data_IF_181821124305
#
_entry.id   IF_181821124305
#
_cell.length_a   1.000
_cell.length_b   1.000
_cell.length_c   1.000
_cell.angle_alpha   90.00
_cell.angle_beta   90.00
_cell.angle_gamma   90.00
#
_symmetry.space_group_name_H-M   'P 1'
#
loop_
_entity.id
_entity.type
_entity.pdbx_description
1 polymer ?
#
# COMPACT_ATOMS: atom_id res chain seq x y z
N UNK A 1 29.96 26.86 -1.86
CA UNK A 1 29.43 25.54 -2.20
C UNK A 1 31.12 24.85 -2.23
N UNK A 2 31.86 25.11 -2.14
CA UNK A 2 33.61 25.02 -2.55
C UNK A 2 33.94 24.80 -0.34
N UNK A 3 33.02 25.42 0.23
CA UNK A 3 33.42 25.19 1.61
C UNK A 3 32.83 23.81 1.96
N UNK A 4 31.92 23.47 2.17
CA UNK A 4 30.75 22.52 2.37
C UNK A 4 31.52 21.09 1.66
N UNK A 5 31.71 21.09 0.40
CA UNK A 5 32.86 20.18 -0.07
C UNK A 5 34.02 19.63 0.66
N UNK A 6 34.53 20.62 1.01
CA UNK A 6 35.89 20.35 1.25
C UNK A 6 35.94 19.88 3.07
N UNK A 7 34.77 20.64 3.63
CA UNK A 7 34.64 20.39 4.86
C UNK A 7 34.40 18.80 5.00
N UNK A 8 33.37 18.47 4.70
CA UNK A 8 32.96 17.19 4.38
C UNK A 8 34.20 16.03 4.50
N UNK A 9 35.17 16.27 3.31
CA UNK A 9 36.09 15.95 2.99
C UNK A 9 37.28 15.76 4.29
N UNK A 10 37.63 16.82 5.10
CA UNK A 10 38.31 16.83 6.26
C UNK A 10 37.66 15.85 7.56
N UNK A 11 36.16 16.06 8.20
CA UNK A 11 35.60 15.97 9.05
C UNK A 11 34.68 14.56 8.47
N UNK A 12 35.47 13.46 7.87
CA UNK A 12 34.43 12.11 7.09
C UNK A 12 33.48 11.73 8.46
N UNK A 13 34.51 11.34 9.22
CA UNK A 13 33.53 10.25 10.37
C UNK A 13 32.29 11.08 10.67
N UNK A 14 32.16 12.19 11.24
CA UNK A 14 31.61 12.93 12.38
C UNK A 14 30.03 13.20 10.65
N UNK A 15 30.59 13.39 9.60
CA UNK A 15 29.65 13.45 8.39
C UNK A 15 29.50 12.32 7.68
N UNK A 16 30.01 10.79 7.94
CA UNK A 16 29.24 9.78 7.68
C UNK A 16 28.68 9.28 8.68
N UNK A 17 28.76 9.48 10.11
CA UNK A 17 27.65 9.32 11.32
C UNK A 17 26.13 10.07 10.95
N UNK A 18 26.29 11.14 10.42
CA UNK A 18 25.13 11.60 10.37
C UNK A 18 24.20 11.45 8.88
N UNK A 19 25.18 11.43 8.02
CA UNK A 19 24.79 10.30 6.71
C UNK A 19 24.53 9.43 6.94
N UNK A 20 25.18 8.65 7.96
CA UNK A 20 24.41 7.09 8.35
C UNK A 20 22.98 7.21 8.98
N UNK A 21 23.26 8.10 9.74
CA UNK A 21 21.59 8.04 10.91
C UNK A 21 20.55 8.81 9.90
N UNK A 22 21.09 9.84 8.72
CA UNK A 22 19.68 9.66 7.57
C UNK A 22 19.25 8.59 6.68
N UNK A 23 20.35 8.33 6.43
CA UNK A 23 20.58 6.95 5.35
C UNK A 23 19.13 5.78 6.31
N UNK A 24 19.87 5.45 7.44
CA UNK A 24 18.78 4.56 8.30
C UNK A 24 17.43 5.07 8.29
N UNK A 25 16.99 6.28 8.82
CA UNK A 25 15.74 6.65 8.76
C UNK A 25 15.19 7.06 7.58
N UNK A 26 16.13 7.21 6.51
CA UNK A 26 15.26 7.14 5.09
C UNK A 26 15.51 5.26 4.68
N UNK A 27 16.01 4.70 4.79
CA UNK A 27 15.70 3.11 4.49
C UNK A 27 14.21 2.99 5.40
N UNK A 28 14.26 3.08 6.79
CA UNK A 28 13.00 2.70 7.44
C UNK A 28 11.58 3.59 6.64
N UNK A 29 11.53 4.62 6.34
CA UNK A 29 10.66 5.65 5.87
C UNK A 29 10.12 4.87 4.57
N UNK A 30 10.91 4.75 3.80
CA UNK A 30 10.42 3.86 2.22
C UNK A 30 10.29 2.67 2.50
N UNK A 31 11.31 2.21 3.45
CA UNK A 31 10.47 0.48 3.85
C UNK A 31 8.93 0.64 4.24
N UNK A 32 9.32 1.17 5.22
CA UNK A 32 7.54 0.99 5.62
C UNK A 32 6.72 2.02 4.81
N UNK A 33 6.77 2.36 3.40
CA UNK A 33 6.16 3.47 2.74
C UNK A 33 6.24 1.96 1.50
N UNK A 34 6.38 1.15 1.03
CA UNK A 34 6.30 0.32 0.52
C UNK A 34 5.39 -0.88 1.00
N UNK A 35 5.71 -1.16 2.50
CA UNK A 35 5.14 -2.31 3.22
C UNK A 35 3.57 -2.09 3.25
N UNK A 36 3.04 -0.75 3.78
CA UNK A 36 1.81 0.57 3.90
C UNK A 36 1.52 0.22 2.81
N UNK A 37 2.18 0.77 1.56
CA UNK A 37 1.40 0.29 -0.11
C UNK A 37 1.05 -1.14 -0.16
N UNK A 38 2.18 -1.85 -0.33
CA UNK A 38 1.50 -3.46 -0.36
C UNK A 38 0.25 -4.20 0.38
N UNK A 39 0.38 -4.07 1.86
CA UNK A 39 -0.72 -4.23 2.46
C UNK A 39 -1.83 -3.68 1.95
N UNK A 40 -1.85 -2.59 1.68
CA UNK A 40 -3.15 -1.73 0.99
C UNK A 40 -3.94 -2.32 -0.28
N UNK A 41 -2.53 -2.70 -0.98
CA UNK A 41 -2.78 -3.35 -2.36
C UNK A 41 -3.80 -4.48 -2.18
N UNK A 42 -3.04 -5.85 -0.92
CA UNK A 42 -3.61 -7.06 -1.03
C UNK A 42 -4.77 -6.71 -0.37
N UNK A 43 -6.02 -5.43 0.38
CA UNK A 43 -6.91 -5.34 0.30
C UNK A 43 -7.64 -5.27 -0.46
N UNK A 44 -7.54 -4.82 -1.60
CA UNK A 44 -8.02 -3.95 -2.73
C UNK A 44 -7.81 -4.55 -4.63
N UNK A 45 -6.37 -5.26 -4.84
CA UNK A 45 -6.37 -5.84 -6.06
C UNK A 45 -7.62 -6.13 -6.83
N UNK A 46 -8.18 -7.26 -6.29
CA UNK A 46 -9.40 -7.54 -6.89
C UNK A 46 -10.33 -6.48 -7.52
N UNK A 47 -10.39 -5.37 -6.56
CA UNK A 47 -11.69 -4.27 -6.97
C UNK A 47 -10.96 -3.50 -7.90
N UNK A 48 -10.00 -3.32 -7.93
CA UNK A 48 -8.73 -2.59 -8.78
C UNK A 48 -9.29 -3.43 -10.12
N UNK A 49 -8.88 -4.24 -10.65
CA UNK A 49 -9.08 -4.93 -11.97
C UNK A 49 -10.12 -4.76 -12.54
N UNK A 50 -11.63 -4.66 -11.50
CA UNK A 50 -12.96 -4.56 -12.19
C UNK A 50 -13.10 -3.65 -13.54
N UNK A 51 -12.33 -1.97 -13.49
CA UNK A 51 -12.28 -1.27 -13.96
C UNK A 51 -13.86 -0.69 -13.75
N UNK A 52 -14.64 -0.08 -12.74
CA UNK A 52 -16.00 -0.03 -13.11
C UNK A 52 -16.27 1.45 -12.25
N UNK A 53 -16.80 2.03 -12.27
CA UNK A 53 -17.36 3.28 -11.40
C UNK A 53 -18.14 3.33 -10.29
N UNK A 54 -18.71 2.40 -10.19
CA UNK A 54 -19.54 1.95 -8.67
C UNK A 54 -19.75 0.96 -8.26
N UNK A 55 -20.76 1.11 -7.00
CA UNK A 55 -21.45 -0.80 -7.08
C UNK A 55 -22.75 -0.18 -6.23
N UNK A 56 -23.81 -0.91 -5.66
CA UNK A 56 -24.74 -1.14 -5.09
C UNK A 56 -24.90 -2.51 -4.18
N UNK A 57 -25.02 -1.67 -2.97
CA UNK A 57 -25.27 -2.82 -2.24
C UNK A 57 -26.26 -2.90 -1.21
N UNK A 58 -26.76 -3.93 -0.28
CA UNK A 58 -27.61 -3.68 0.47
C UNK A 58 -27.78 -2.62 1.24
N UNK A 59 -28.47 -1.61 1.49
CA UNK A 59 -28.29 -0.30 2.71
C UNK A 59 -28.21 -0.37 3.81
N UNK A 60 -28.60 -1.78 4.26
CA UNK A 60 -28.09 -1.96 5.87
C UNK A 60 -27.13 -2.80 5.98
N UNK A 61 -26.17 -2.55 4.73
CA UNK A 61 -24.51 -3.24 4.90
C UNK A 61 -23.21 -2.52 5.31
N UNK A 62 -24.15 -1.54 5.77
CA UNK A 62 -22.76 -0.19 6.26
C UNK A 62 -21.53 0.15 5.13
N UNK A 63 -21.45 -0.39 3.94
CA UNK A 63 -20.96 -0.70 2.76
C UNK A 63 -20.36 -1.57 2.90
N UNK A 64 -20.02 -2.58 3.60
CA UNK A 64 -19.92 -3.71 3.92
C UNK A 64 -19.92 -5.15 2.52
N UNK A 65 -19.32 -5.74 1.94
CA UNK A 65 -19.53 -6.66 0.81
C UNK A 65 -19.96 -7.54 1.70
N UNK A 66 -19.31 -8.16 2.73
CA UNK A 66 -19.77 -9.53 3.23
C UNK A 66 -21.01 -9.54 4.10
N UNK A 67 -21.40 -8.19 4.62
CA UNK A 67 -22.66 -8.01 5.24
C UNK A 67 -23.66 -7.70 4.27
N UNK A 68 -23.87 -7.43 3.21
CA UNK A 68 -24.83 -7.28 2.08
C UNK A 68 -25.21 -8.32 1.15
N UNK A 69 -26.36 -8.35 1.29
CA UNK A 69 -26.86 -9.69 1.10
C UNK A 69 -28.36 -9.36 0.43
N UNK A 70 -28.89 -9.86 -0.73
CA UNK A 70 -30.01 -9.57 -1.64
C UNK A 70 -30.12 -11.08 -2.42
N UNK A 71 -31.54 -10.45 -3.39
CA UNK A 71 -31.94 -11.45 -4.40
C UNK A 71 -31.56 -11.23 -5.69
N UNK A 72 -31.04 -12.53 -6.43
CA UNK A 72 -30.26 -11.82 -7.79
C UNK A 72 -31.76 -11.55 -8.48
N UNK A 73 -33.16 -11.88 -8.07
CA UNK A 73 -34.24 -10.55 -8.88
C UNK A 73 -34.34 -9.17 -8.67
N UNK A 74 -33.36 -8.43 -7.51
CA UNK A 74 -32.95 -7.03 -7.54
C UNK A 74 -32.36 -6.51 -8.70
N UNK A 75 -31.24 -7.43 -9.29
CA UNK A 75 -30.52 -6.74 -10.44
C UNK A 75 -31.27 -6.83 -11.53
N UNK A 76 -32.37 -7.40 -11.98
CA UNK A 76 -33.28 -6.87 -12.86
C UNK A 76 -33.76 -5.64 -12.76
N UNK A 77 -33.87 -5.38 -11.50
CA UNK A 77 -34.60 -3.99 -11.50
C UNK A 77 -33.85 -2.27 -11.44
N UNK A 78 -32.60 -3.53 -10.98
CA UNK A 78 -31.63 -1.75 -11.40
C UNK A 78 -31.17 -1.11 -13.16
N UNK A 79 -31.22 -0.01 -13.27
CA UNK A 79 -30.86 -0.01 -14.86
C UNK A 79 -29.67 0.52 -14.80
N UNK A 80 -28.56 0.21 -15.65
CA UNK A 80 -27.33 0.84 -15.57
C UNK A 80 -26.84 0.68 -17.10
N UNK A 81 -26.01 1.05 -17.45
CA UNK A 81 -25.32 0.83 -18.79
C UNK A 81 -24.69 -0.43 -18.97
N UNK A 82 -24.10 -1.02 -18.15
CA UNK A 82 -23.21 -2.69 -18.09
C UNK A 82 -23.14 -2.37 -16.71
N UNK A 83 -23.33 -3.49 -16.15
CA UNK A 83 -23.93 -4.24 -14.62
C UNK A 83 -23.78 -5.84 -14.66
N UNK A 84 -22.91 -6.20 -13.72
CA UNK A 84 -23.32 -7.88 -13.06
C UNK A 84 -23.56 -7.71 -11.58
N UNK A 85 -23.47 -8.98 -11.36
CA UNK A 85 -23.69 -9.74 -9.94
C UNK A 85 -22.52 -9.86 -9.54
N UNK A 86 -22.40 -9.17 -8.08
CA UNK A 86 -21.03 -10.70 -7.79
C UNK A 86 -21.53 -10.61 -6.51
N UNK A 87 -20.92 -12.43 -6.48
CA UNK A 87 -21.51 -12.75 -4.91
C UNK A 87 -19.66 -13.19 -3.83
N UNK A 88 -19.72 -12.66 -2.64
CA UNK A 88 -18.80 -13.25 -2.55
C UNK A 88 -18.87 -14.08 -0.64
N UNK A 89 -17.86 -14.88 -0.36
CA UNK A 89 -17.57 -15.41 0.78
C UNK A 89 -16.10 -16.26 1.13
N UNK A 90 -15.98 -15.73 2.47
CA UNK A 90 -14.82 -16.46 2.95
C UNK A 90 -14.57 -17.38 3.35
N UNK A 91 -13.28 -18.44 2.82
CA UNK A 91 -13.65 -19.95 3.28
C UNK A 91 -12.24 -20.61 3.40
N UNK A 92 -11.66 -21.14 3.89
CA UNK A 92 -10.60 -21.95 4.14
C UNK A 92 -10.33 -23.20 3.19
N UNK A 93 -9.92 -22.59 1.93
CA UNK A 93 -9.18 -23.54 1.11
C UNK A 93 -8.09 -24.81 1.64
N UNK A 94 -8.37 -26.18 1.55
CA UNK A 94 -7.44 -27.23 2.02
C UNK A 94 -7.16 -27.99 0.97
N UNK A 95 -6.00 -28.62 0.97
CA UNK A 95 -6.35 -29.13 -0.55
C UNK A 95 -6.42 -30.94 0.06
N UNK A 96 -7.11 -31.78 -1.13
CA UNK A 96 -7.08 -32.78 -0.49
C UNK A 96 -6.25 -34.06 0.24
N UNK A 97 -5.41 -33.90 -0.68
CA UNK A 97 -3.97 -34.58 -0.15
C UNK A 97 -2.57 -33.91 0.63
N UNK A 98 -3.25 -32.67 1.07
CA UNK A 98 -1.99 -32.40 2.10
C UNK A 98 -2.02 -31.63 2.82
N UNK A 99 -1.99 -31.06 4.18
CA UNK A 99 -1.84 -30.40 5.48
C UNK A 99 -1.50 -28.79 4.74
N UNK A 100 -1.53 -28.40 3.65
CA UNK A 100 -2.02 -27.35 3.11
C UNK A 100 -2.91 -26.26 3.48
N UNK A 101 -3.02 -25.31 4.19
CA UNK A 101 -4.35 -24.23 3.70
C UNK A 101 -4.13 -22.89 3.83
N UNK A 102 -4.87 -22.26 3.13
CA UNK A 102 -5.53 -20.71 2.74
C UNK A 102 -6.16 -19.70 3.26
N UNK A 103 -6.38 -19.29 3.79
CA UNK A 103 -7.95 -18.43 4.05
C UNK A 103 -8.00 -17.80 2.71
N UNK A 104 -9.27 -18.11 2.04
CA UNK A 104 -9.66 -17.24 0.09
C UNK A 104 -11.25 -16.58 0.32
N UNK A 105 -10.93 -15.69 -0.19
CA UNK A 105 -12.12 -15.35 -0.41
C UNK A 105 -12.88 -15.89 -1.94
N UNK A 106 -13.99 -16.20 -2.08
CA UNK A 106 -14.68 -17.27 -3.21
C UNK A 106 -15.51 -16.02 -3.93
N UNK A 107 -15.22 -15.17 -5.19
CA UNK A 107 -16.18 -14.83 -5.60
C UNK A 107 -16.54 -15.18 -6.71
N UNK A 108 -18.35 -15.66 -6.92
CA UNK A 108 -19.11 -15.85 -7.52
C UNK A 108 -19.39 -14.86 -8.91
N UNK A 109 -19.14 -14.99 -9.78
CA UNK A 109 -18.88 -13.68 -10.97
C UNK A 109 -19.91 -14.43 -12.41
N UNK A 110 -20.01 -13.65 -13.29
CA UNK A 110 -20.33 -14.49 -14.45
C UNK A 110 -19.09 -13.98 -15.50
N UNK A 111 -18.68 -15.26 -16.15
CA UNK A 111 -17.55 -15.56 -16.89
C UNK A 111 -17.35 -14.73 -18.30
N UNK A 112 -18.51 -14.10 -18.78
CA UNK A 112 -18.86 -13.35 -19.92
C UNK A 112 -18.61 -11.65 -19.13
N UNK A 113 -18.73 -11.38 -18.09
CA UNK A 113 -18.90 -10.37 -17.59
C UNK A 113 -18.03 -9.34 -17.34
N UNK A 114 -17.63 -8.22 -17.39
CA UNK A 114 -16.51 -6.95 -17.39
C UNK A 114 -15.55 -7.50 -15.78
N UNK A 115 -15.64 -8.63 -15.02
CA UNK A 115 -15.55 -9.07 -13.93
C UNK A 115 -14.40 -9.80 -14.35
N UNK A 116 -14.64 -10.72 -15.12
CA UNK A 116 -13.50 -11.79 -15.77
C UNK A 116 -12.46 -11.49 -15.36
N UNK A 117 -11.67 -12.59 -14.79
CA UNK A 117 -10.02 -12.08 -14.70
C UNK A 117 -8.93 -12.13 -15.54
N UNK A 118 -7.97 -11.65 -15.74
CA UNK A 118 -7.08 -12.06 -16.87
C UNK A 118 -6.28 -13.20 -16.41
N UNK A 119 -6.54 -14.23 -17.26
CA UNK A 119 -5.75 -15.82 -17.23
C UNK A 119 -4.77 -15.78 -17.27
N UNK A 120 -3.92 -15.46 -16.44
CA UNK A 120 -2.26 -15.41 -16.24
C UNK A 120 -1.44 -16.92 -17.03
N UNK A 121 -2.16 -18.24 -16.17
CA UNK A 121 -1.88 -19.66 -16.76
C UNK A 121 -3.11 -20.15 -16.44
N UNK A 122 -3.26 -21.60 -17.47
CA UNK A 122 -4.06 -22.35 -17.59
C UNK A 122 -5.58 -22.20 -18.52
N UNK A 123 -7.15 -22.09 -17.97
CA UNK A 123 -8.09 -21.28 -18.58
C UNK A 123 -9.41 -20.83 -17.34
N UNK A 124 -10.10 -20.30 -18.17
CA UNK A 124 -11.36 -19.96 -17.34
C UNK A 124 -12.22 -21.10 -17.01
N UNK A 125 -12.92 -20.94 -15.57
CA UNK A 125 -14.07 -21.84 -15.41
C UNK A 125 -14.61 -22.21 -16.25
N UNK A 126 -15.43 -23.53 -17.16
CA UNK A 126 -16.12 -23.98 -18.06
C UNK A 126 -17.34 -24.49 -17.80
N UNK A 127 -17.07 -25.43 -16.39
CA UNK A 127 -17.80 -26.67 -16.08
C UNK A 127 -17.95 -26.76 -14.60
N UNK A 128 -18.94 -27.54 -14.22
CA UNK A 128 -19.32 -27.54 -12.82
C UNK A 128 -17.82 -27.77 -11.87
N UNK A 129 -17.84 -27.18 -10.47
CA UNK A 129 -16.51 -27.24 -9.94
C UNK A 129 -15.38 -26.76 -10.57
N UNK A 130 -15.16 -26.05 -11.59
CA UNK A 130 -13.77 -25.74 -11.82
C UNK A 130 -13.47 -23.86 -11.74
N UNK A 131 -12.56 -24.17 -10.75
CA UNK A 131 -12.28 -22.58 -10.48
C UNK A 131 -11.13 -21.66 -11.23
N UNK A 132 -10.88 -20.75 -10.74
CA UNK A 132 -9.38 -19.60 -11.11
C UNK A 132 -9.30 -19.22 -9.71
N UNK A 133 -7.57 -19.32 -9.26
CA UNK A 133 -7.73 -18.87 -8.05
C UNK A 133 -6.17 -17.81 -8.39
N UNK A 134 -6.08 -16.82 -7.48
CA UNK A 134 -4.99 -15.75 -7.37
C UNK A 134 -3.55 -16.98 -7.56
N UNK A 135 -2.81 -15.86 -8.17
CA UNK A 135 -1.02 -16.66 -8.25
C UNK A 135 -0.80 -16.92 -6.79
N UNK A 136 -0.83 -15.71 -5.62
CA UNK A 136 -0.34 -15.71 -4.29
C UNK A 136 -0.51 -17.22 -3.93
N UNK A 137 -1.76 -17.73 -4.02
CA UNK A 137 -2.15 -19.68 -3.77
C UNK A 137 -1.10 -20.51 -3.72
N UNK A 138 0.03 -20.26 -5.13
CA UNK A 138 1.22 -21.13 -5.14
C UNK A 138 2.25 -20.83 -4.28
N UNK A 139 2.02 -19.74 -3.85
CA UNK A 139 3.28 -19.74 -2.67
C UNK A 139 3.04 -20.04 -0.98
N UNK A 140 1.86 -21.01 -1.00
CA UNK A 140 0.96 -21.81 -0.27
C UNK A 140 0.86 -23.13 -0.72
N UNK A 141 1.43 -23.59 -1.60
CA UNK A 141 1.56 -24.73 -2.24
C UNK A 141 1.10 -25.24 -3.34
N UNK A 142 -0.53 -24.49 -3.48
CA UNK A 142 -1.52 -24.73 -4.45
C UNK A 142 -1.01 -24.58 -5.50
N UNK A 143 -1.28 -25.64 -6.78
CA UNK A 143 -1.07 -25.70 -8.36
C UNK A 143 -1.94 -25.63 -8.97
N UNK A 144 -1.65 -25.59 -10.43
CA UNK A 144 -3.20 -25.95 -11.14
C UNK A 144 -3.06 -27.31 -11.62
N UNK A 145 -4.75 -27.50 -11.75
CA UNK A 145 -4.80 -29.24 -11.52
C UNK A 145 -5.32 -29.53 -9.97
N UNK A 146 -4.84 -28.53 -8.84
CA UNK A 146 -5.06 -29.09 -7.77
C UNK A 146 -6.51 -29.38 -7.28
N UNK A 147 -7.40 -30.41 -6.18
CA UNK A 147 -8.46 -30.01 -6.22
C UNK A 147 -8.56 -29.81 -4.71
N UNK A 148 -9.61 -29.14 -4.80
CA UNK A 148 -9.90 -28.18 -3.33
C UNK A 148 -11.03 -28.41 -2.05
N UNK A 149 -10.95 -28.64 -0.93
CA UNK A 149 -11.93 -28.75 0.00
C UNK A 149 -12.15 -27.74 0.64
N UNK A 150 -13.31 -26.90 0.61
CA UNK A 150 -13.85 -25.44 1.19
C UNK A 150 -14.11 -25.61 2.40
N UNK A 151 -13.73 -24.60 3.60
CA UNK A 151 -14.54 -25.48 4.66
C UNK A 151 -16.32 -24.59 4.68
N UNK A 152 -16.98 -25.52 5.19
CA UNK A 152 -18.31 -25.32 5.53
C UNK A 152 -19.35 -25.69 4.16
N UNK A 153 -18.65 -26.71 3.12
CA UNK A 153 -19.28 -26.99 2.39
C UNK A 153 -18.52 -28.96 2.08
N UNK A 154 -18.98 -30.13 1.57
CA UNK A 154 -18.92 -30.90 1.44
C UNK A 154 -18.42 -31.21 -0.02
N UNK A 155 -18.65 -30.43 -0.59
CA UNK A 155 -18.34 -29.35 -2.50
C UNK A 155 -16.44 -29.35 -2.52
N UNK A 156 -16.29 -30.06 -3.80
CA UNK A 156 -14.87 -29.85 -3.79
C UNK A 156 -14.55 -28.92 -5.40
N UNK A 157 -13.64 -28.43 -5.21
CA UNK A 157 -13.11 -27.58 -6.64
C UNK A 157 -12.24 -27.71 -7.21
N UNK A 158 -11.74 -27.76 -8.57
CA UNK A 158 -10.58 -27.84 -8.85
C UNK A 158 -9.88 -26.36 -9.68
N UNK A 159 -8.68 -26.39 -9.20
CA UNK A 159 -8.11 -24.88 -10.20
C UNK A 159 -7.65 -25.13 -11.60
N UNK A 160 -8.17 -24.66 -12.29
CA UNK A 160 -8.02 -24.77 -13.96
C UNK A 160 -7.42 -23.37 -14.75
N UNK A 161 -7.46 -22.39 -13.79
CA UNK A 161 -6.39 -21.51 -14.11
C UNK A 161 -5.75 -20.38 -13.05
N UNK A 162 -5.04 -19.91 -13.23
CA UNK A 162 -4.75 -18.80 -12.47
C UNK A 162 -4.65 -17.37 -13.01
N UNK A 163 -4.71 -16.28 -12.22
CA UNK A 163 -4.77 -14.71 -12.43
C UNK A 163 -3.86 -14.02 -11.41
N UNK A 164 -3.98 -12.87 -11.65
CA UNK A 164 -2.71 -11.72 -11.05
C UNK A 164 -3.88 -10.81 -10.59
N UNK A 165 -3.25 -10.57 -9.35
CA UNK A 165 -3.95 -9.42 -8.76
C UNK A 165 -5.38 -8.97 -8.25
N UNK A 166 -5.47 -10.12 -7.81
CA UNK A 166 -6.67 -10.62 -7.11
C UNK A 166 -6.92 -11.34 -5.88
N UNK A 167 -7.17 -10.38 -4.73
CA UNK A 167 -6.79 -10.14 -3.49
C UNK A 167 -7.84 -9.53 -3.23
N UNK A 168 -8.31 -9.36 -2.17
CA UNK A 168 -9.83 -8.66 -1.69
C UNK A 168 -9.50 -9.05 0.36
N UNK A 169 -9.36 -7.91 0.65
CA UNK A 169 -9.24 -8.04 2.57
C UNK A 169 -7.84 -9.31 3.04
N UNK A 170 -7.27 -8.84 1.86
CA UNK A 170 -5.82 -10.05 2.37
C UNK A 170 -5.48 -11.31 2.05
N UNK A 171 -6.66 -12.05 1.48
CA UNK A 171 -7.11 -12.79 0.81
C UNK A 171 -7.33 -13.26 -0.59
N UNK A 172 -6.18 -14.52 -0.92
CA UNK A 172 -6.44 -14.46 -2.57
C UNK A 172 -7.18 -14.39 -2.49
N UNK A 173 -8.44 -14.24 -3.96
CA UNK A 173 -9.60 -14.77 -4.61
C UNK A 173 -9.84 -15.63 -5.47
N UNK A 174 -10.28 -16.53 -5.29
CA UNK A 174 -10.74 -18.34 -5.75
C UNK A 174 -12.01 -17.56 -6.63
N UNK A 175 -12.07 -17.45 -8.07
CA UNK A 175 -13.49 -17.46 -9.01
C UNK A 175 -14.22 -18.25 -9.47
N UNK A 176 -15.48 -18.27 -9.28
CA UNK A 176 -16.16 -19.34 -9.53
C UNK A 176 -17.62 -18.94 -10.40
N UNK A 177 -18.07 -19.77 -10.81
CA UNK A 177 -19.60 -19.61 -11.47
C UNK A 177 -20.37 -19.13 -9.87
N UNK A 178 -21.73 -18.83 -10.53
CA UNK A 178 -22.44 -18.42 -9.20
C UNK A 178 -23.47 -20.00 -8.75
N UNK A 179 -23.65 -20.73 -9.67
CA UNK A 179 -24.13 -22.38 -9.41
C UNK A 179 -22.75 -22.80 -8.95
N UNK A 180 -21.72 -22.81 -8.95
CA UNK A 180 -21.04 -23.20 -7.72
C UNK A 180 -20.82 -22.94 -6.05
N UNK A 181 -21.41 -21.18 -6.35
CA UNK A 181 -21.30 -20.72 -5.54
C UNK A 181 -22.34 -21.45 -4.54
N UNK A 182 -23.78 -21.24 -5.06
CA UNK A 182 -24.52 -21.47 -3.92
C UNK A 182 -24.44 -23.45 -3.61
N UNK A 183 -24.15 -24.23 -4.51
CA UNK A 183 -23.77 -25.52 -3.32
C UNK A 183 -22.74 -25.22 -2.87
N UNK A 184 -21.58 -24.42 -2.85
CA UNK A 184 -21.26 -24.33 -1.32
C UNK A 184 -21.60 -23.64 -0.17
N UNK A 185 -22.37 -22.72 -0.62
CA UNK A 185 -22.95 -21.98 0.44
C UNK A 185 -24.37 -22.51 1.04
N UNK A 186 -24.65 -23.34 0.09
CA UNK A 186 -26.08 -23.39 1.09
C UNK A 186 -26.47 -24.73 0.48
N UNK A 187 -25.55 -25.67 0.50
CA UNK A 187 -26.08 -27.18 0.03
C UNK A 187 -26.60 -27.32 -0.69
N UNK A 188 -26.74 -28.84 -1.32
CA UNK A 188 -27.61 -29.06 -2.68
C UNK A 188 -29.50 -29.19 -2.69
N UNK A 189 -29.67 -28.46 -1.17
CA UNK A 189 -31.07 -28.47 -0.80
C UNK A 189 -31.10 -26.73 -0.94
N UNK A 190 -31.00 -25.86 -1.77
CA UNK A 190 -30.95 -24.53 -1.65
C UNK A 190 -32.24 -24.38 -3.32
N UNK A 191 -33.16 -24.34 -3.42
CA UNK A 191 -33.66 -23.89 -4.48
C UNK A 191 -33.53 -23.46 -5.49
N UNK A 192 -33.29 -23.48 -6.93
CA UNK A 192 -32.46 -22.84 -8.19
C UNK A 192 -33.45 -21.62 -8.33
N UNK A 193 -32.30 -20.48 -8.02
CA UNK A 193 -32.75 -19.14 -8.47
C UNK A 193 -33.16 -18.44 -7.14
N UNK A 194 -32.94 -18.79 -5.95
CA UNK A 194 -33.55 -17.45 -4.96
C UNK A 194 -31.68 -17.70 -4.86
N UNK A 195 -30.78 -17.23 -5.34
CA UNK A 195 -29.28 -16.63 -5.07
C UNK A 195 -29.13 -15.43 -4.39
N UNK A 196 -28.59 -15.30 -3.05
CA UNK A 196 -27.82 -14.11 -2.65
C UNK A 196 -26.82 -14.21 -3.26
N UNK A 197 -26.81 -12.54 -3.68
CA UNK A 197 -25.47 -12.08 -4.37
C UNK A 197 -25.56 -10.77 -3.15
N UNK A 198 -24.19 -10.02 -3.29
CA UNK A 198 -23.37 -9.71 -1.98
C UNK A 198 -23.60 -7.86 -2.71
N UNK A 199 -23.30 -7.81 -4.23
CA UNK A 199 -23.28 -6.26 -5.21
C UNK A 199 -23.66 -6.67 -5.71
N UNK A 200 -23.67 -5.58 -6.52
CA UNK A 200 -24.04 -5.38 -8.21
C UNK A 200 -23.30 -4.55 -8.56
N UNK A 201 -22.12 -4.39 -9.25
CA UNK A 201 -20.77 -3.90 -9.84
C UNK A 201 -21.84 -3.01 -11.04
N UNK A 202 -21.32 -2.00 -11.80
CA UNK A 202 -21.35 -1.50 -13.08
C UNK A 202 -20.50 -0.19 -13.44
N UNK A 203 -20.50 -0.48 -14.57
CA UNK A 203 -19.94 0.67 -15.67
C UNK A 203 -21.02 1.35 -16.37
N UNK A 204 -19.91 3.15 -16.36
CA UNK A 204 -21.03 4.34 -16.88
C UNK A 204 -21.80 5.03 -15.61
N UNK A 205 -23.67 4.46 -15.66
CA UNK A 205 -24.38 5.33 -14.86
C UNK A 205 -25.10 4.29 -14.55
N UNK A 206 -25.72 4.58 -13.54
CA UNK A 206 -26.70 3.87 -12.69
C UNK A 206 -28.25 4.84 -12.85
N UNK A 207 -29.09 4.81 -13.31
CA UNK A 207 -30.51 5.61 -14.05
C UNK A 207 -31.12 4.96 -12.53
N UNK A 208 -31.78 4.12 -12.66
CA UNK A 208 -32.86 3.33 -11.76
C UNK A 208 -32.38 2.41 -10.57
N UNK A 209 -32.55 1.79 -9.13
CA UNK A 209 -32.55 1.02 -8.58
C UNK A 209 -33.23 1.40 -7.44
N UNK A 210 -33.64 0.51 -6.46
CA UNK A 210 -34.77 0.75 -5.00
C UNK A 210 -33.57 1.58 -4.24
N UNK A 211 -34.14 2.73 -3.62
CA UNK A 211 -33.41 3.45 -2.75
C UNK A 211 -33.80 3.30 -1.51
N UNK A 212 -34.70 2.49 -0.96
CA UNK A 212 -34.89 2.19 0.48
C UNK A 212 -34.05 0.52 0.40
N UNK A 213 -34.02 -0.13 -0.36
CA UNK A 213 -33.09 -1.73 -0.16
C UNK A 213 -31.59 -1.20 -0.57
N UNK A 214 -31.38 -0.31 -1.79
CA UNK A 214 -29.55 0.07 -2.30
C UNK A 214 -29.47 0.53 -1.96
N UNK A 215 -28.27 0.97 -1.49
CA UNK A 215 -27.46 1.79 -1.70
C UNK A 215 -25.73 1.98 -2.81
N UNK A 216 -26.31 2.72 -3.35
CA UNK A 216 -25.14 3.56 -4.66
C UNK A 216 -23.81 4.26 -3.97
N UNK A 217 -22.98 3.34 -3.70
CA UNK A 217 -21.56 3.48 -3.51
C UNK A 217 -20.37 3.68 -4.32
N UNK A 218 -19.67 4.68 -4.12
CA UNK A 218 -18.13 4.62 -4.68
C UNK A 218 -17.43 3.59 -4.98
N UNK A 219 -16.30 3.61 -5.96
CA UNK A 219 -15.32 2.72 -5.69
C UNK A 219 -14.42 3.11 -4.53
N UNK A 220 -14.20 4.50 -4.21
CA UNK A 220 -13.32 5.12 -3.12
C UNK A 220 -13.74 5.02 -1.67
N UNK A 221 -15.39 4.76 -1.83
CA UNK A 221 -15.88 4.89 -0.31
C UNK A 221 -15.94 3.62 -0.06
N UNK A 222 -16.18 2.66 -1.04
CA UNK A 222 -16.43 0.99 -0.45
C UNK A 222 -14.71 0.70 -0.27
N UNK A 223 -13.52 0.85 -0.98
CA UNK A 223 -12.59 0.34 -0.55
C UNK A 223 -11.84 1.37 0.57
N UNK A 224 -12.29 2.70 0.94
CA UNK A 224 -12.29 3.12 2.40
C UNK A 224 -12.73 2.43 3.49
N UNK A 225 -14.38 1.71 3.69
CA UNK A 225 -14.93 0.84 4.27
C UNK A 225 -14.25 -0.35 4.40
N UNK A 226 -13.61 -0.86 3.83
CA UNK A 226 -12.96 -2.43 3.93
C UNK A 226 -12.58 -2.42 4.93
N UNK A 227 -12.83 -3.42 6.11
CA UNK A 227 -12.39 -3.64 7.16
C UNK A 227 -11.36 -3.48 7.77
N UNK A 228 -10.90 -2.81 8.01
CA UNK A 228 -9.43 -2.40 8.78
C UNK A 228 -8.01 -1.53 7.95
N UNK A 229 -8.97 -1.17 6.75
CA UNK A 229 -8.35 -0.54 6.00
C UNK A 229 -7.67 0.94 5.80
N UNK A 230 -9.05 1.58 6.10
CA UNK A 230 -8.42 2.91 6.42
C UNK A 230 -7.61 3.13 8.00
N UNK A 231 -8.33 2.33 8.45
CA UNK A 231 -7.45 2.26 9.90
C UNK A 231 -5.62 2.13 9.83
N UNK A 232 -5.28 0.95 8.81
CA UNK A 232 -3.88 0.88 8.33
C UNK A 232 -3.06 2.06 7.97
N UNK A 233 -3.89 2.39 7.07
CA UNK A 233 -3.46 3.67 5.87
C UNK A 233 -3.26 4.58 6.88
N UNK A 234 -3.98 4.91 7.67
CA UNK A 234 -3.57 6.32 8.76
C UNK A 234 -2.46 5.83 9.66
N UNK A 235 -2.77 4.37 9.81
CA UNK A 235 -1.44 4.40 11.16
C UNK A 235 0.20 4.28 10.25
N UNK A 236 0.23 3.88 9.43
CA UNK A 236 1.47 3.81 8.53
C UNK A 236 1.56 5.18 8.10
N UNK A 237 0.77 6.00 7.71
CA UNK A 237 1.08 7.72 7.37
C UNK A 237 1.53 7.89 9.26
N UNK A 238 0.70 8.05 10.34
CA UNK A 238 1.52 8.24 10.97
C UNK A 238 3.03 8.06 11.48
N UNK A 239 3.06 6.62 11.26
CA UNK A 239 4.49 6.44 11.73
C UNK A 239 5.58 6.58 10.86
N UNK A 240 5.00 6.71 9.63
CA UNK A 240 6.04 7.43 8.49
C UNK A 240 6.30 8.73 8.84
N UNK A 241 5.13 9.73 9.09
CA UNK A 241 5.41 11.00 9.56
C UNK A 241 6.25 11.43 10.74
N UNK A 242 5.33 10.20 11.88
CA UNK A 242 6.84 10.92 12.90
C UNK A 242 8.32 10.30 12.38
N UNK A 243 8.17 9.39 11.88
CA UNK A 243 9.94 9.28 11.11
C UNK A 243 10.54 10.61 10.30
N UNK A 244 9.74 11.05 9.62
CA UNK A 244 10.19 11.63 9.05
C UNK A 244 10.31 13.38 9.96
N UNK A 245 9.68 13.02 10.56
CA UNK A 245 9.96 14.61 11.57
C UNK A 245 10.88 14.10 13.10
N UNK A 246 11.40 13.11 13.59
CA UNK A 246 12.55 12.52 14.44
C UNK A 246 13.33 12.60 13.55
N UNK A 247 13.45 12.20 11.98
CA UNK A 247 14.63 13.04 11.08
C UNK A 247 15.02 14.31 11.15
N UNK A 248 14.22 15.07 11.49
CA UNK A 248 14.51 16.38 10.87
C UNK A 248 15.12 16.81 11.99
N UNK A 249 14.45 16.70 13.55
CA UNK A 249 14.49 17.00 14.82
C UNK A 249 16.29 16.34 15.26
N UNK A 250 16.65 14.73 14.49
CA UNK A 250 18.00 14.48 15.10
C UNK A 250 19.13 15.06 13.77
N UNK A 251 18.62 15.44 12.48
CA UNK A 251 19.40 16.05 11.52
C UNK A 251 20.04 17.57 12.13
N UNK A 252 18.75 18.42 12.62
CA UNK A 252 18.85 19.83 13.34
C UNK A 252 19.58 19.51 14.77
N UNK A 253 19.92 18.98 15.21
CA UNK A 253 20.49 18.76 16.67
C UNK A 253 21.95 18.10 16.15
N UNK A 254 22.17 17.48 14.97
CA UNK A 254 23.39 17.11 14.61
C UNK A 254 23.77 18.12 13.51
N UNK A 255 23.38 18.81 12.95
CA UNK A 255 23.75 20.19 12.51
C UNK A 255 23.89 21.54 13.71
N UNK A 256 23.52 21.74 14.25
CA UNK A 256 23.35 22.36 15.71
C UNK A 256 25.16 22.34 16.08
N UNK A 257 25.30 20.70 16.62
CA UNK A 257 26.65 20.14 17.31
C UNK A 257 27.72 20.70 16.39
N UNK A 258 27.75 20.18 15.11
CA UNK A 258 28.64 20.32 14.10
C UNK A 258 28.99 21.94 13.95
N UNK A 259 27.82 22.65 13.88
CA UNK A 259 28.01 24.32 13.53
C UNK A 259 28.58 25.26 14.96
N UNK A 260 28.75 24.44 16.47
CA UNK A 260 29.05 24.94 17.59
C UNK A 260 30.62 24.39 17.99
N UNK A 261 31.10 23.27 17.29
CA UNK A 261 32.25 22.67 17.04
C UNK A 261 33.38 23.52 16.38
N UNK A 262 32.54 24.32 15.40
CA UNK A 262 33.09 25.15 14.58
C UNK A 262 33.05 26.70 14.90
N UNK A 263 32.36 27.33 15.64
CA UNK A 263 32.54 28.39 16.19
C UNK A 263 33.22 29.46 15.86
N UNK A 264 34.51 29.05 16.61
CA UNK A 264 35.79 29.83 16.27
C UNK A 264 36.30 30.08 14.88
N UNK A 265 36.36 29.30 14.09
CA UNK A 265 35.88 28.99 12.08
C UNK A 265 35.11 30.32 11.87
N UNK A 266 34.08 29.72 12.15
CA UNK A 266 32.83 31.31 11.70
C UNK A 266 33.28 32.20 12.44
N UNK A 267 33.69 32.63 13.33
CA UNK A 267 34.17 33.54 14.09
C UNK A 267 35.31 34.31 13.29
N UNK A 268 36.30 33.69 13.14
CA UNK A 268 37.41 34.47 11.73
C UNK A 268 37.21 34.93 10.44
N UNK A 269 36.24 33.84 9.77
CA UNK A 269 35.56 34.52 9.02
C UNK A 269 34.45 35.96 8.63
N UNK A 270 33.83 35.89 10.10
CA UNK A 270 32.82 37.14 9.91
C UNK A 270 33.94 38.13 10.61
N UNK A 271 34.94 38.20 10.96
CA UNK A 271 36.36 39.39 11.20
C UNK A 271 36.84 39.53 10.19
N UNK A 272 37.27 38.67 9.26
CA UNK A 272 37.37 39.02 7.90
C UNK A 272 36.33 39.17 6.47
N UNK A 273 35.11 40.18 7.42
CA UNK A 273 34.01 40.44 6.19
C UNK A 273 33.08 39.29 5.82
N UNK A 274 33.53 38.08 6.04
CA UNK A 274 32.02 37.32 5.39
C UNK A 274 31.10 37.63 6.47
N UNK A 275 29.94 37.73 4.79
CA UNK A 275 28.63 38.35 5.29
C UNK A 275 28.17 36.83 5.65
N UNK A 276 27.26 36.87 7.05
CA UNK A 276 26.54 36.06 8.01
C UNK A 276 25.34 35.22 6.92
N UNK A 277 24.96 35.81 5.87
CA UNK A 277 23.91 34.91 4.86
C UNK A 277 24.86 33.88 3.97
N UNK A 278 26.14 34.07 3.55
CA UNK A 278 26.58 33.53 3.03
C UNK A 278 27.24 32.11 3.81
N UNK A 279 27.51 32.18 5.38
CA UNK A 279 27.26 31.42 6.52
C UNK A 279 26.35 30.58 6.65
N UNK A 280 25.21 30.74 7.09
CA UNK A 280 24.02 30.23 6.39
C UNK A 280 23.62 29.28 5.58
N UNK A 281 23.57 30.22 4.22
CA UNK A 281 23.63 28.96 2.88
C UNK A 281 24.10 27.96 2.50
N UNK A 282 25.53 28.02 3.50
CA UNK A 282 26.93 27.04 3.21
C UNK A 282 26.40 25.57 3.96
N UNK A 283 25.97 26.30 5.51
CA UNK A 283 24.99 25.36 6.24
C UNK A 283 23.56 24.58 5.73
N UNK A 284 22.86 25.39 5.09
CA UNK A 284 21.64 24.80 4.36
C UNK A 284 22.21 23.74 2.91
N UNK A 285 23.05 24.19 2.06
CA UNK A 285 23.88 23.42 0.77
C UNK A 285 24.91 22.29 1.72
N UNK A 286 25.10 22.42 2.61
CA UNK A 286 25.88 20.98 3.15
C UNK A 286 24.59 20.38 3.82
N UNK A 287 23.73 20.69 4.31
CA UNK A 287 22.63 19.87 5.11
C UNK A 287 21.74 19.27 4.12
N UNK A 288 21.16 20.19 3.26
CA UNK A 288 20.68 19.52 1.53
C UNK A 288 21.68 18.08 1.11
N UNK A 289 22.88 18.56 0.87
CA UNK A 289 23.90 17.35 0.32
C UNK A 289 23.88 16.28 1.13
N UNK A 290 23.40 16.39 2.19
CA UNK A 290 23.43 15.26 3.40
C UNK A 290 22.48 14.40 3.49
N UNK A 291 21.22 14.84 3.43
CA UNK A 291 19.74 14.74 3.10
C UNK A 291 19.89 13.78 1.56
N UNK A 292 20.63 14.36 1.06
CA UNK A 292 19.88 13.76 -0.50
C UNK A 292 21.09 12.90 -0.67
N UNK A 293 22.08 12.27 -0.37
CA UNK A 293 22.88 11.25 -0.05
C UNK A 293 22.24 10.51 0.81
N UNK A 294 22.17 10.75 1.41
CA UNK A 294 21.26 9.32 2.63
C UNK A 294 20.04 9.40 2.60
N UNK A 295 19.32 10.22 1.88
CA UNK A 295 17.97 9.91 1.13
C UNK A 295 18.09 8.88 -0.39
N UNK A 296 18.99 9.10 -0.74
CA UNK A 296 18.89 7.90 -2.11
C UNK A 296 19.76 6.88 -1.77
N UNK A 297 20.91 6.68 -0.95
CA UNK A 297 20.92 5.22 -0.34
C UNK A 297 20.06 4.79 -0.03
N UNK A 298 19.18 5.33 1.04
CA UNK A 298 17.93 4.75 1.84
C UNK A 298 17.11 4.27 0.83
N UNK A 299 16.77 4.60 -0.05
CA UNK A 299 15.82 4.29 -1.46
C UNK A 299 16.32 3.11 -2.30
N UNK A 300 17.74 3.56 -2.26
CA UNK A 300 18.31 2.30 -3.15
C UNK A 300 18.34 1.17 -2.79
N UNK A 301 18.69 1.21 -1.61
CA UNK A 301 18.64 -0.05 -0.32
C UNK A 301 17.79 -1.24 -0.40
N UNK A 302 16.43 0.03 -0.24
CA UNK A 302 15.01 -0.16 0.53
C UNK A 302 14.35 -0.71 -0.85
N UNK A 303 14.80 -0.35 -2.28
CA UNK A 303 14.42 -0.73 -3.32
C UNK A 303 15.03 -2.20 -3.76
N UNK A 304 16.34 -2.01 -3.70
CA UNK A 304 17.21 -3.19 -3.65
C UNK A 304 16.75 -4.55 -3.40
N UNK A 305 16.61 -4.25 -1.53
CA UNK A 305 16.60 -5.33 -0.56
C UNK A 305 15.37 -6.03 -0.87
N UNK A 306 14.27 -4.76 -1.83
CA UNK A 306 12.80 -5.40 -1.93
C UNK A 306 12.91 -7.16 -2.90
N UNK A 307 14.06 -6.89 -3.82
CA UNK A 307 14.24 -8.33 -4.80
C UNK A 307 14.34 -9.37 -3.36
N UNK A 308 14.81 -9.53 -2.92
CA UNK A 308 15.65 -10.48 -1.55
C UNK A 308 14.54 -10.67 -0.74
N UNK A 309 13.62 -10.05 -0.27
CA UNK A 309 12.45 -10.24 0.36
C UNK A 309 11.97 -11.45 0.09
N UNK A 310 11.49 -12.27 1.07
CA UNK A 310 10.18 -13.29 0.98
C UNK A 310 8.42 -12.84 0.36
N UNK A 311 8.13 -13.81 -0.18
CA UNK A 311 7.14 -13.34 -1.53
C UNK A 311 5.63 -13.34 -0.30
N UNK A 312 6.38 -13.44 0.92
CA UNK A 312 5.29 -13.34 2.10
C UNK A 312 5.17 -11.90 2.88
N UNK A 313 6.37 -11.19 2.31
CA UNK A 313 6.20 -9.93 3.04
C UNK A 313 5.53 -9.27 1.44
N UNK A 314 4.33 -8.25 2.54
CA UNK A 314 3.71 -7.36 0.99
C UNK A 314 4.28 -6.15 1.26
N UNK A 315 5.20 -6.16 0.66
CA UNK A 315 6.03 -4.91 0.22
C UNK A 315 5.70 -4.83 -1.23
N UNK A 316 5.35 -4.09 -1.93
CA UNK A 316 5.30 -2.95 -3.41
C UNK A 316 6.01 -1.76 -3.42
N UNK A 317 6.55 -1.17 -4.38
CA UNK A 317 7.19 -0.39 -4.71
C UNK A 317 6.02 0.42 -5.59
N UNK A 318 5.36 1.51 -5.20
CA UNK A 318 4.95 3.11 -5.57
C UNK A 318 5.64 4.10 -5.82
N UNK A 319 6.05 4.49 -7.36
CA UNK A 319 7.09 5.36 -7.31
C UNK A 319 6.50 7.00 -6.87
N UNK A 320 5.41 7.08 -7.17
CA UNK A 320 4.48 8.34 -6.47
C UNK A 320 4.60 8.21 -5.08
N UNK A 321 4.62 7.31 -4.05
CA UNK A 321 4.73 8.10 -2.56
C UNK A 321 6.77 7.86 -2.01
N UNK A 322 7.37 6.67 -3.05
CA UNK A 322 8.89 7.03 -2.62
C UNK A 322 9.29 8.01 -2.56
N UNK A 323 8.71 9.09 -4.14
CA UNK A 323 9.56 10.25 -4.32
C UNK A 323 8.84 10.94 -3.56
N UNK A 324 7.54 10.83 -3.25
CA UNK A 324 7.23 11.90 -2.52
C UNK A 324 7.67 12.16 -1.00
N UNK A 325 8.23 10.85 -0.51
CA UNK A 325 8.15 11.07 1.17
C UNK A 325 9.83 10.86 0.60
N UNK A 326 10.55 10.89 -0.31
CA UNK A 326 11.95 11.35 -0.33
C UNK A 326 12.38 13.10 -0.08
N UNK A 327 11.16 13.89 -0.71
CA UNK A 327 10.94 14.94 -1.17
C UNK A 327 10.93 15.83 0.54
N UNK A 328 9.69 14.97 0.66
CA UNK A 328 9.24 15.68 1.90
C UNK A 328 10.62 15.45 3.15
N UNK A 329 11.62 14.07 3.16
CA UNK A 329 12.89 14.17 4.08
C UNK A 329 13.52 15.21 3.55
N UNK A 330 14.12 15.24 2.02
CA UNK A 330 15.04 16.46 2.27
C UNK A 330 14.55 17.89 2.49
N UNK A 331 13.26 18.66 2.62
CA UNK A 331 12.56 19.98 2.70
C UNK A 331 12.65 19.52 4.48
N UNK A 332 12.35 18.79 5.18
CA UNK A 332 12.59 18.92 6.27
C UNK A 332 13.58 18.95 7.24
N UNK A 333 14.61 18.16 6.30
CA UNK A 333 15.74 18.09 6.84
C UNK A 333 16.86 19.13 6.71
N UNK A 334 16.17 20.04 5.94
CA UNK A 334 16.88 21.37 5.35
C UNK A 334 16.35 22.38 6.60
N UNK A 335 14.86 22.63 6.85
CA UNK A 335 13.80 22.96 7.75
C UNK A 335 14.53 23.15 9.24
N UNK A 336 14.78 21.84 9.54
CA UNK A 336 15.41 21.28 10.75
C UNK A 336 16.97 22.25 10.96
N UNK A 337 17.69 22.44 9.89
CA UNK A 337 18.73 22.78 9.86
C UNK A 337 18.82 24.49 10.15
N UNK A 338 17.56 24.97 10.07
CA UNK A 338 17.84 26.54 10.08
C UNK A 338 17.54 26.69 11.18
N UNK A 339 17.30 26.20 12.21
CA UNK A 339 17.48 26.02 14.38
C UNK A 339 18.92 26.03 14.05
N UNK A 340 19.68 25.21 13.64
CA UNK A 340 21.23 25.37 13.63
C UNK A 340 21.71 27.15 13.11
N UNK A 341 21.23 27.48 12.20
CA UNK A 341 21.48 28.38 10.98
C UNK A 341 21.28 29.97 12.25
N UNK A 342 20.36 29.57 12.86
CA UNK A 342 19.68 30.72 13.80
C UNK A 342 20.60 31.19 14.12
N UNK A 343 21.46 30.29 15.31
CA UNK A 343 22.60 30.03 16.27
C UNK A 343 23.73 30.68 16.17
N UNK A 344 24.06 30.80 15.21
CA UNK A 344 25.48 31.14 14.02
C UNK A 344 25.09 32.11 13.95
N UNK A 345 24.47 32.69 12.98
CA UNK A 345 24.32 34.42 12.77
C UNK A 345 24.39 35.14 14.06
N UNK A 346 24.01 34.70 14.70
CA UNK A 346 23.86 35.64 16.27
C UNK A 346 24.83 35.89 17.27
N UNK A 347 26.02 34.92 16.35
CA UNK A 347 27.57 35.08 17.43
C UNK A 347 28.33 36.13 17.19
N UNK A 348 28.40 36.62 17.97
CA UNK A 348 29.64 38.32 18.08
C UNK A 348 30.82 37.26 17.58
N UNK A 349 31.82 38.01 16.57
CA UNK A 349 32.98 37.24 16.29
C UNK A 349 34.13 37.57 17.46
N UNK A 350 33.95 38.60 18.40
CA UNK A 350 34.90 38.95 19.35
C UNK A 350 34.72 37.75 20.38
N UNK A 351 33.45 37.03 20.65
CA UNK A 351 33.61 36.52 21.75
C UNK A 351 33.35 35.35 21.40
N UNK A 352 33.48 34.69 19.89
CA UNK A 352 33.99 33.48 19.61
C UNK A 352 35.57 33.22 19.36
N UNK A 353 36.19 34.18 19.17
CA UNK A 353 37.67 34.55 18.94
C UNK A 353 38.61 34.51 20.24
N UNK A 354 37.70 35.00 20.86
CA UNK A 354 38.55 34.89 22.62
C UNK A 354 38.96 36.23 22.67
#
# INVERSE_FOLDING_TARGET
MFLAWNEIRHTKLRYGLVAGVIFLVAFLVFFLTGLSYGLAQQNRTAVDTWGIDGLLLAKDSDNSLNLSTFSEEELANVKATDKTYLAQLSAIASKADSDEKASVSLFAIDKESFLRPEITEGKIFSADGEVVADESLKQDGFKLGDTLSLSGSDQTVKIVGFTKNAQFNVAPVVYLSLANFEKIRYDQSFPEGEAKINAIVYRGKVTSYDNDQLANVSVADFINDLPGYSAQVLTFGFMIGALILIAAIVIGIFIYVLTMQKRTIFGIMKAQGIANGYIAKSIMVQTFLLATVGTILGLVISVGGSFILPAAVPYENNWYFLLGSAILMIVTAVIGSAFSVRTIVTIDPIQAIG
#
